data_IF_019656277025
#
_entry.id   IF_019656277025
#
_cell.length_a   1.000
_cell.length_b   1.000
_cell.length_c   1.000
_cell.angle_alpha   90.00
_cell.angle_beta   90.00
_cell.angle_gamma   90.00
#
_symmetry.space_group_name_H-M   'P 1'
#
loop_
_entity.id
_entity.type
_entity.pdbx_description
1 polymer ?
#
# COMPACT_ATOMS: atom_id res chain seq x y z
N UNK A 1 14.77 18.23 -0.12
CA UNK A 1 13.83 18.26 -0.85
C UNK A 1 13.92 16.72 -1.47
N UNK A 2 13.00 15.84 -2.04
CA UNK A 2 13.34 14.77 -2.45
C UNK A 2 14.03 14.16 -3.49
N UNK A 3 14.78 13.75 -4.43
CA UNK A 3 15.04 13.40 -5.49
C UNK A 3 13.25 13.09 -6.90
N UNK A 4 13.64 14.29 -7.78
CA UNK A 4 12.47 14.55 -8.49
C UNK A 4 12.40 12.71 -8.99
N UNK A 5 13.29 11.84 -9.53
CA UNK A 5 12.79 10.33 -9.84
C UNK A 5 12.48 9.89 -8.98
N UNK A 6 12.80 10.15 -7.63
CA UNK A 6 12.23 9.07 -6.77
C UNK A 6 10.76 9.85 -5.80
N UNK A 7 10.40 10.77 -6.30
CA UNK A 7 9.05 11.45 -6.27
C UNK A 7 8.19 11.13 -7.08
N UNK A 8 8.19 10.76 -9.14
CA UNK A 8 7.64 10.33 -9.67
C UNK A 8 7.68 8.91 -9.57
N UNK A 9 8.64 7.75 -9.16
CA UNK A 9 8.27 6.62 -9.16
C UNK A 9 7.45 6.23 -8.25
N UNK A 10 7.98 6.43 -6.79
CA UNK A 10 6.75 6.23 -5.83
C UNK A 10 5.12 6.52 -6.02
N UNK A 11 5.18 7.81 -6.58
CA UNK A 11 4.00 8.56 -6.97
C UNK A 11 3.18 7.91 -7.92
N UNK A 12 3.64 7.64 -8.84
CA UNK A 12 3.08 6.74 -10.06
C UNK A 12 2.69 5.14 -9.41
N UNK A 13 3.48 4.83 -8.37
CA UNK A 13 3.06 2.79 -7.64
C UNK A 13 2.20 3.46 -7.10
N UNK A 14 2.29 4.71 -6.06
CA UNK A 14 0.91 5.13 -5.07
C UNK A 14 -0.05 5.32 -5.95
N UNK A 15 -0.13 6.05 -7.06
CA UNK A 15 -1.56 6.35 -7.95
C UNK A 15 -2.08 4.91 -8.75
N UNK A 16 -0.84 3.91 -8.90
CA UNK A 16 -1.56 2.67 -9.50
C UNK A 16 -2.05 1.57 -8.30
N UNK A 17 -1.83 1.69 -7.24
CA UNK A 17 -2.09 0.85 -5.79
C UNK A 17 -3.26 1.52 -5.74
N UNK A 18 -3.78 3.06 -5.61
CA UNK A 18 -5.06 3.88 -5.05
C UNK A 18 -6.17 3.43 -6.06
N UNK A 19 -5.63 3.49 -7.26
CA UNK A 19 -6.78 3.05 -8.58
C UNK A 19 -7.02 1.28 -8.13
N UNK A 20 -6.29 1.21 -8.21
CA UNK A 20 -6.87 -0.71 -7.70
C UNK A 20 -7.18 -1.11 -6.45
N UNK A 21 -6.82 -0.16 -5.63
CA UNK A 21 -7.86 -0.17 -4.22
C UNK A 21 -9.64 -0.02 -4.55
N UNK A 22 -9.75 1.61 -5.31
CA UNK A 22 -10.48 1.63 -5.62
C UNK A 22 -11.70 0.12 -6.31
N UNK A 23 -10.92 -0.16 -7.15
CA UNK A 23 -11.23 -1.19 -8.21
C UNK A 23 -11.98 -2.17 -7.58
N UNK A 24 -10.98 -2.57 -6.51
CA UNK A 24 -11.35 -3.63 -5.72
C UNK A 24 -12.08 -3.70 -4.52
N UNK A 25 -12.33 -2.47 -3.87
CA UNK A 25 -13.36 -1.78 -3.27
C UNK A 25 -14.61 -2.22 -3.70
N UNK A 26 -14.51 -1.22 -5.10
CA UNK A 26 -15.93 -2.08 -5.70
C UNK A 26 -16.85 -3.24 -6.51
N UNK A 27 -15.51 -3.90 -6.35
CA UNK A 27 -16.00 -5.54 -6.36
C UNK A 27 -15.98 -6.53 -5.23
N UNK A 28 -15.86 -5.53 -4.06
CA UNK A 28 -16.11 -6.42 -2.70
C UNK A 28 -17.50 -5.45 -2.74
N UNK A 29 -17.79 -4.61 -3.00
CA UNK A 29 -19.22 -3.94 -2.23
C UNK A 29 -20.40 -4.69 -3.35
N UNK A 30 -20.15 -5.01 -4.43
CA UNK A 30 -21.13 -5.60 -5.79
C UNK A 30 -21.17 -6.85 -5.69
N UNK A 31 -20.42 -7.53 -5.11
CA UNK A 31 -19.91 -9.44 -4.44
C UNK A 31 -19.84 -10.01 -5.87
N UNK A 32 -19.03 -9.29 -7.09
CA UNK A 32 -18.41 -10.05 -7.95
C UNK A 32 -17.21 -10.60 -7.80
N UNK A 33 -17.52 -12.31 -8.52
CA UNK A 33 -17.23 -13.30 -8.27
C UNK A 33 -15.77 -13.11 -8.49
N UNK A 34 -15.14 -12.01 -8.94
CA UNK A 34 -13.20 -11.69 -9.12
C UNK A 34 -13.04 -10.70 -8.02
N UNK A 35 -13.94 -10.62 -6.85
CA UNK A 35 -13.15 -9.28 -5.96
C UNK A 35 -12.26 -10.31 -5.53
N UNK A 36 -12.24 -11.62 -4.77
CA UNK A 36 -11.44 -11.89 -4.17
C UNK A 36 -9.71 -11.75 -5.02
N UNK A 37 -9.98 -12.66 -6.66
CA UNK A 37 -8.79 -12.21 -7.17
C UNK A 37 -8.30 -11.01 -7.38
N UNK A 38 -9.14 -9.74 -7.30
CA UNK A 38 -9.01 -8.30 -7.55
C UNK A 38 -8.07 -8.25 -5.64
N UNK A 39 -8.32 -8.29 -4.83
CA UNK A 39 -7.89 -7.94 -3.63
C UNK A 39 -6.41 -8.84 -3.59
N UNK A 40 -6.00 -10.12 -4.02
CA UNK A 40 -5.05 -10.23 -4.37
C UNK A 40 -4.10 -9.96 -4.95
N UNK A 41 -4.76 -9.06 -6.36
CA UNK A 41 -3.71 -8.60 -7.13
C UNK A 41 -3.25 -7.38 -6.58
N UNK A 42 -4.45 -6.02 -5.72
CA UNK A 42 -4.08 -5.12 -5.01
C UNK A 42 -3.50 -4.92 -3.97
N UNK A 43 -3.37 -6.46 -3.54
CA UNK A 43 -2.57 -6.36 -2.22
C UNK A 43 -1.44 -7.09 -2.39
N UNK A 44 -1.02 -7.67 -3.44
CA UNK A 44 0.30 -7.65 -3.86
C UNK A 44 1.59 -6.68 -4.73
N UNK A 45 -0.01 -5.70 -5.15
CA UNK A 45 0.78 -4.53 -5.66
C UNK A 45 1.31 -3.50 -5.15
N UNK A 46 -0.03 -3.53 -3.80
CA UNK A 46 0.58 -1.95 -3.00
C UNK A 46 1.79 -2.72 -2.19
N UNK A 47 1.44 -4.13 -1.80
CA UNK A 47 2.73 -4.57 -0.55
C UNK A 47 4.22 -4.38 -1.55
N UNK A 48 4.00 -4.71 -2.54
CA UNK A 48 5.50 -4.57 -3.47
C UNK A 48 5.70 -3.20 -3.74
N UNK A 49 5.02 -1.78 -3.79
CA UNK A 49 5.32 -0.45 -3.70
C UNK A 49 5.85 -0.57 -2.30
N UNK A 50 5.34 -1.12 -0.88
CA UNK A 50 5.31 0.11 0.28
C UNK A 50 7.14 -1.05 0.30
N UNK A 51 6.98 -2.06 0.59
CA UNK A 51 8.24 -2.59 0.36
C UNK A 51 9.45 -2.05 -0.58
N UNK A 52 9.51 -1.37 -1.75
CA UNK A 52 10.01 -1.39 -2.57
C UNK A 52 10.62 0.23 -1.63
N UNK A 53 9.61 1.48 -1.76
CA UNK A 53 9.33 2.44 -1.63
C UNK A 53 10.49 3.18 -0.10
N UNK A 54 9.76 1.98 1.28
CA UNK A 54 10.24 1.88 2.08
C UNK A 54 11.80 1.91 2.56
N UNK A 55 12.54 0.93 2.15
CA UNK A 55 13.99 0.72 2.15
C UNK A 55 14.47 2.09 2.09
N UNK A 56 14.26 2.61 0.37
CA UNK A 56 14.60 4.13 -0.17
C UNK A 56 14.24 4.93 0.42
N UNK A 57 12.94 5.07 0.76
CA UNK A 57 12.67 6.17 2.48
C UNK A 57 13.32 6.26 3.50
N UNK A 58 13.89 5.29 4.24
CA UNK A 58 14.61 5.51 5.41
C UNK A 58 16.51 5.62 4.84
N UNK A 59 16.51 5.36 3.81
CA UNK A 59 18.03 5.46 2.95
C UNK A 59 18.00 6.79 3.10
N UNK A 60 16.83 7.63 2.37
CA UNK A 60 17.07 9.38 2.25
C UNK A 60 17.02 9.65 3.66
N UNK A 61 17.17 9.30 4.91
CA UNK A 61 17.45 9.95 6.48
C UNK A 61 16.17 11.15 6.34
N UNK A 62 15.31 10.90 6.19
CA UNK A 62 14.10 11.93 6.14
C UNK A 62 13.76 13.18 7.44
N UNK A 63 14.48 11.80 8.22
CA UNK A 63 14.63 12.00 10.11
C UNK A 63 15.40 13.52 10.79
N UNK A 64 16.46 13.19 9.73
CA UNK A 64 17.58 14.37 9.71
C UNK A 64 17.15 16.04 9.02
N UNK A 65 15.79 15.42 8.46
CA UNK A 65 14.96 16.73 6.91
C UNK A 65 13.86 17.48 8.11
N UNK A 66 13.76 18.56 7.62
CA UNK A 66 12.67 19.46 8.49
C UNK A 66 11.31 19.10 7.31
N UNK A 67 10.55 18.17 7.54
CA UNK A 67 9.33 17.65 6.68
C UNK A 67 8.22 18.29 6.73
N UNK A 68 8.30 18.82 7.85
CA UNK A 68 6.93 19.51 8.52
C UNK A 68 5.65 18.42 8.76
N UNK A 69 4.79 18.47 8.51
CA UNK A 69 3.77 18.09 8.87
C UNK A 69 3.52 16.53 8.26
N UNK A 70 4.09 16.75 6.76
CA UNK A 70 4.28 15.66 5.68
C UNK A 70 4.85 14.50 6.45
N UNK A 71 5.97 14.74 7.25
CA UNK A 71 6.54 13.11 8.18
C UNK A 71 5.59 12.81 9.09
N UNK A 72 4.10 13.25 9.52
CA UNK A 72 3.10 12.45 9.97
C UNK A 72 2.81 11.31 9.15
N UNK A 73 2.32 12.01 7.79
CA UNK A 73 1.74 10.81 6.89
C UNK A 73 2.30 9.81 6.85
N UNK A 74 4.08 9.75 6.38
CA UNK A 74 4.84 8.52 6.37
C UNK A 74 5.22 7.71 7.85
N UNK A 75 5.12 8.12 8.70
CA UNK A 75 4.87 7.72 10.03
C UNK A 75 3.65 7.14 10.55
N UNK A 76 2.71 7.44 9.89
CA UNK A 76 1.33 6.88 10.62
C UNK A 76 0.65 6.25 9.62
N UNK A 77 0.13 6.92 8.17
CA UNK A 77 -0.54 6.79 7.49
C UNK A 77 0.64 5.49 6.38
N UNK A 78 1.49 5.64 6.29
CA UNK A 78 2.54 5.08 5.30
C UNK A 78 2.38 3.88 6.69
N UNK A 79 2.44 3.29 7.46
CA UNK A 79 3.05 2.71 8.67
C UNK A 79 1.46 1.70 8.34
N UNK A 80 0.26 2.57 8.78
CA UNK A 80 -0.86 2.04 8.74
C UNK A 80 -1.08 0.93 7.63
N UNK A 81 -0.73 1.71 6.65
CA UNK A 81 -1.08 0.91 5.12
C UNK A 81 -0.53 -0.47 4.98
N UNK A 82 0.92 -0.52 5.66
CA UNK A 82 1.71 -1.46 5.74
C UNK A 82 1.18 -2.71 6.25
N UNK A 83 0.71 -2.21 7.95
CA UNK A 83 0.74 -3.23 8.39
C UNK A 83 -1.42 -3.69 7.72
N UNK A 84 -1.93 -3.14 7.25
CA UNK A 84 -3.07 -3.54 6.64
C UNK A 84 -3.20 -4.57 5.41
N UNK A 85 -1.99 -4.16 4.58
CA UNK A 85 -1.25 -5.20 3.81
C UNK A 85 -1.32 -6.58 4.22
N UNK A 86 -0.37 -6.48 5.39
CA UNK A 86 -0.32 -8.02 6.18
C UNK A 86 -1.85 -8.41 6.51
N UNK A 87 -2.21 -7.63 7.10
CA UNK A 87 -3.95 -8.16 7.99
C UNK A 87 -4.22 -8.72 6.41
N UNK A 88 -4.28 -8.00 4.95
CA UNK A 88 -4.84 -8.83 4.23
C UNK A 88 -4.79 -10.30 3.58
N UNK A 89 -3.40 -9.68 3.41
CA UNK A 89 -2.59 -11.49 3.10
C UNK A 89 -3.06 -12.38 4.30
N UNK A 90 -3.10 -12.63 5.94
CA UNK A 90 -2.98 -13.13 6.62
C UNK A 90 -5.37 -13.43 6.63
N UNK A 91 -6.01 -12.65 6.02
CA UNK A 91 -7.30 -12.80 5.95
C UNK A 91 -7.50 -13.68 4.87
N UNK A 92 -6.79 -13.53 3.71
CA UNK A 92 -7.08 -14.14 2.62
C UNK A 92 -6.37 -15.60 2.72
N UNK A 93 -5.23 -15.73 3.21
CA UNK A 93 -4.86 -17.13 3.97
C UNK A 93 -5.69 -17.85 5.03
N UNK A 94 -6.42 -17.43 5.96
CA UNK A 94 -6.90 -18.08 7.06
C UNK A 94 -8.14 -18.19 6.24
N UNK A 95 -7.80 -19.98 6.59
CA UNK A 95 -8.79 -20.87 5.98
C UNK A 95 -9.97 -20.75 6.95
N UNK A 96 -11.48 -20.58 6.09
CA UNK A 96 -12.72 -20.15 6.55
C UNK A 96 -13.20 -21.31 7.84
N UNK A 97 -13.42 -21.11 8.59
CA UNK A 97 -13.85 -21.95 10.01
C UNK A 97 -15.40 -22.77 9.49
N UNK A 98 -16.01 -23.11 8.27
CA UNK A 98 -17.14 -23.22 8.16
C UNK A 98 -16.85 -24.89 6.66
N UNK A 99 -15.36 -24.89 6.80
CA UNK A 99 -14.93 -26.85 5.89
C UNK A 99 -13.63 -27.47 7.10
#
# INVERSE_FOLDING_TARGET
GFPSEFLTTVGLWDLATAILAIITTIALKSKWKFAIPLVWIFNIVGFADLVTAFPQFFGLKLYDQNLGFIWLTFITYGLAAFLSHIYIFYRLLRPNPKN
#
